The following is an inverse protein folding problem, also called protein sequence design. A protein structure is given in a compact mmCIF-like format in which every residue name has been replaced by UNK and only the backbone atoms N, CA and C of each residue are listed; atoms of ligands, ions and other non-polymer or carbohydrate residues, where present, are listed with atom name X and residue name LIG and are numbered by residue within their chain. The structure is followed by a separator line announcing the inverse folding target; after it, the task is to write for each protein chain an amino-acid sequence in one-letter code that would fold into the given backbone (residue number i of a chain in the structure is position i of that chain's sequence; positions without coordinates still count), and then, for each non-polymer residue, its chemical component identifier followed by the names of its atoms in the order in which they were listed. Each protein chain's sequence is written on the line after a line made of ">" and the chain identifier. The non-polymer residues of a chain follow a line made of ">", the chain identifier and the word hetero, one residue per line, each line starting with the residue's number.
data_IF_321944709656
#
_entry.id   IF_321944709656
#
_cell.length_a   1.000
_cell.length_b   1.000
_cell.length_c   1.000
_cell.angle_alpha   90.00
_cell.angle_beta   90.00
_cell.angle_gamma   90.00
#
_symmetry.space_group_name_H-M   'P 1'
#
loop_
_entity.id
_entity.type
_entity.pdbx_description
1 polymer ?
#
# COMPACT_ATOMS: atom_id res chain seq x y z
N UNK A 1 -18.49 19.35 17.01
CA UNK A 1 -18.04 19.47 15.65
C UNK A 1 -17.66 17.74 16.07
N UNK A 2 -18.90 16.95 14.95
CA UNK A 2 -18.50 15.23 14.88
C UNK A 2 -17.35 15.44 13.55
N UNK A 3 -16.19 15.02 13.75
CA UNK A 3 -14.89 15.00 13.24
C UNK A 3 -15.24 13.56 12.00
N UNK A 4 -16.51 13.66 10.80
CA UNK A 4 -16.94 12.68 9.93
C UNK A 4 -15.43 13.36 8.43
N UNK A 5 -14.17 12.72 8.72
CA UNK A 5 -13.22 12.56 7.04
C UNK A 5 -12.10 13.08 7.73
N UNK A 6 -11.99 13.47 9.02
CA UNK A 6 -10.57 14.11 9.21
C UNK A 6 -9.64 13.05 9.55
N UNK A 7 -10.00 11.69 9.86
CA UNK A 7 -8.99 10.58 9.75
C UNK A 7 -9.49 9.52 8.29
N UNK A 8 -8.91 9.34 7.55
CA UNK A 8 -8.96 8.55 6.23
C UNK A 8 -10.07 7.44 6.26
N UNK A 9 -9.51 6.26 7.46
CA UNK A 9 -10.48 5.21 7.92
C UNK A 9 -10.28 4.98 9.25
N UNK A 10 -11.13 3.92 9.50
CA UNK A 10 -11.44 3.73 10.98
C UNK A 10 -10.39 2.54 11.54
N UNK A 11 -9.16 1.89 10.67
CA UNK A 11 -8.36 0.93 10.88
C UNK A 11 -7.48 2.06 11.46
N UNK A 12 -6.84 3.27 10.60
CA UNK A 12 -5.91 4.00 11.27
C UNK A 12 -6.35 4.91 12.36
N UNK A 13 -7.63 5.35 12.74
CA UNK A 13 -8.22 5.97 14.04
C UNK A 13 -7.81 4.96 14.71
N UNK A 14 -8.18 3.52 14.80
CA UNK A 14 -8.01 2.67 16.06
C UNK A 14 -6.60 2.37 16.11
N UNK A 15 -6.14 2.89 15.75
CA UNK A 15 -4.39 2.49 16.01
C UNK A 15 -4.20 3.60 16.44
N UNK A 16 -4.47 5.12 16.20
CA UNK A 16 -4.32 6.17 16.51
C UNK A 16 -4.81 5.95 18.46
N UNK A 17 -5.77 5.67 17.94
CA UNK A 17 -6.62 5.42 19.83
C UNK A 17 -5.93 4.44 20.64
N UNK A 18 -5.21 3.68 19.96
CA UNK A 18 -4.42 2.73 20.58
C UNK A 18 -2.96 2.83 21.12
N UNK A 19 -2.53 3.51 20.48
CA UNK A 19 -0.77 4.57 20.44
C UNK A 19 -1.46 5.79 21.95
N UNK A 20 -2.59 6.68 21.53
CA UNK A 20 -3.11 7.32 22.60
C UNK A 20 -2.90 6.52 23.97
N UNK A 21 -3.86 5.52 23.76
CA UNK A 21 -4.19 4.80 25.10
C UNK A 21 -2.70 3.74 25.69
N UNK A 22 -1.61 3.50 24.87
CA UNK A 22 -0.35 3.19 24.83
C UNK A 22 0.56 4.41 25.87
N UNK A 23 0.69 5.74 25.35
CA UNK A 23 1.32 6.10 25.97
C UNK A 23 0.96 6.99 27.04
N UNK A 24 -0.41 7.28 27.22
CA UNK A 24 -1.39 7.96 28.46
C UNK A 24 -0.66 6.23 29.97
N UNK A 25 -0.93 5.60 29.14
CA UNK A 25 -1.07 4.02 30.24
C UNK A 25 0.32 4.17 31.01
N UNK A 26 1.42 4.21 30.08
CA UNK A 26 3.39 4.17 30.30
C UNK A 26 3.61 5.38 31.15
N UNK A 27 2.79 6.73 31.50
CA UNK A 27 2.64 7.72 32.14
C UNK A 27 2.95 8.81 31.16
N UNK A 28 3.15 9.14 29.90
CA UNK A 28 3.05 10.29 29.25
C UNK A 28 1.90 11.14 29.27
N UNK A 29 2.28 12.42 30.18
CA UNK A 29 1.11 13.60 30.63
C UNK A 29 0.35 14.09 28.97
N UNK A 30 -1.32 13.36 29.02
CA UNK A 30 -2.19 13.85 28.22
C UNK A 30 -2.32 15.15 27.66
N UNK A 31 -1.98 16.33 28.19
CA UNK A 31 -1.93 17.86 28.29
C UNK A 31 -0.67 17.93 27.16
N UNK A 32 0.24 16.96 27.04
CA UNK A 32 1.67 16.73 26.73
C UNK A 32 1.84 16.51 25.07
N UNK A 33 0.70 15.60 24.33
CA UNK A 33 0.28 14.99 24.04
C UNK A 33 -0.61 15.11 22.97
N UNK A 34 -0.16 14.88 21.52
CA UNK A 34 -0.95 15.19 20.40
C UNK A 34 -0.60 14.92 19.27
N UNK A 35 -1.68 14.70 18.21
CA UNK A 35 -1.76 14.37 16.79
C UNK A 35 -1.06 15.32 15.89
N UNK A 36 -0.33 14.88 15.28
CA UNK A 36 -0.33 15.71 14.07
C UNK A 36 -0.54 15.34 12.95
N UNK A 37 -1.48 15.74 12.05
CA UNK A 37 -1.33 15.00 10.60
C UNK A 37 -0.50 15.66 9.61
N UNK A 38 0.03 14.89 8.91
CA UNK A 38 1.10 15.02 7.85
C UNK A 38 0.47 15.96 6.82
N UNK A 39 1.32 16.81 6.25
CA UNK A 39 0.73 17.77 5.09
C UNK A 39 1.30 17.02 3.78
N UNK A 40 0.62 17.21 2.80
CA UNK A 40 0.85 16.53 1.82
C UNK A 40 2.40 17.18 0.82
N UNK A 41 2.64 17.78 1.14
CA UNK A 41 3.80 17.88 0.96
C UNK A 41 5.22 17.22 1.83
N UNK A 42 4.81 16.64 3.10
CA UNK A 42 5.36 16.03 3.80
C UNK A 42 5.06 14.35 4.05
N UNK A 43 4.14 13.75 3.39
CA UNK A 43 3.62 12.64 2.93
C UNK A 43 4.31 11.87 2.05
N UNK A 44 4.67 10.68 2.53
CA UNK A 44 5.53 10.00 1.41
C UNK A 44 4.98 9.58 0.20
N UNK A 45 5.18 9.28 -0.76
CA UNK A 45 5.10 9.27 -2.41
C UNK A 45 3.97 7.76 -2.17
N UNK A 46 4.24 6.80 -0.96
CA UNK A 46 3.36 5.72 -0.81
C UNK A 46 2.36 5.89 0.31
N UNK A 47 2.47 6.83 0.65
CA UNK A 47 1.42 7.24 2.71
C UNK A 47 -0.02 7.70 1.77
N UNK A 48 -0.77 7.40 2.12
CA UNK A 48 -2.83 7.83 2.23
C UNK A 48 -3.22 8.64 2.85
N UNK A 49 -2.81 8.19 4.49
CA UNK A 49 -2.36 9.43 5.31
C UNK A 49 -2.05 8.89 6.39
N UNK A 50 -1.12 9.79 7.07
CA UNK A 50 -0.51 9.76 8.32
C UNK A 50 -0.65 10.89 9.54
N UNK A 51 0.00 10.44 10.40
CA UNK A 51 -0.22 10.81 11.78
C UNK A 51 0.77 10.81 12.96
N UNK A 52 0.90 11.66 13.28
CA UNK A 52 2.49 10.81 13.85
C UNK A 52 1.96 11.87 15.41
N UNK A 53 2.32 10.79 16.36
CA UNK A 53 1.75 11.14 18.18
C UNK A 53 3.16 11.95 18.78
N UNK A 54 2.92 13.16 19.02
CA UNK A 54 4.22 14.39 19.03
C UNK A 54 4.03 14.35 20.78
N UNK A 55 4.91 14.24 21.37
CA UNK A 55 4.99 14.84 22.54
C UNK A 55 5.51 16.36 22.78
N UNK A 56 5.25 16.67 23.94
CA UNK A 56 6.05 18.05 24.43
C UNK A 56 6.85 17.95 25.34
N UNK A 57 7.96 18.36 24.72
CA UNK A 57 9.27 18.04 25.63
C UNK A 57 10.30 19.79 25.60
N UNK A 58 11.29 19.74 26.44
CA UNK A 58 12.22 20.57 26.32
C UNK A 58 12.69 21.08 25.24
N UNK A 59 12.68 20.12 23.70
CA UNK A 59 13.17 20.81 22.95
C UNK A 59 11.70 21.21 21.84
N UNK A 60 10.78 21.16 22.74
CA UNK A 60 9.12 21.40 21.67
C UNK A 60 9.03 19.65 21.64
N UNK A 61 8.03 19.91 20.47
CA UNK A 61 6.74 19.14 20.09
C UNK A 61 8.21 17.96 19.05
N UNK A 62 8.18 16.61 19.60
CA UNK A 62 9.48 15.90 19.13
C UNK A 62 8.42 14.53 18.87
N UNK A 63 8.18 13.88 17.51
CA UNK A 63 7.61 12.69 17.18
C UNK A 63 8.17 11.09 17.70
N UNK A 64 7.56 11.04 18.78
CA UNK A 64 7.55 9.65 19.00
C UNK A 64 7.08 8.39 18.48
N UNK A 65 5.68 8.65 17.86
CA UNK A 65 5.08 7.24 17.40
C UNK A 65 4.81 7.95 16.13
N UNK A 66 5.29 7.56 14.42
CA UNK A 66 4.29 7.40 13.35
C UNK A 66 3.30 6.47 13.06
N UNK A 67 2.12 7.23 12.57
CA UNK A 67 1.15 5.94 12.18
C UNK A 67 0.79 6.08 10.71
N UNK A 68 1.13 5.24 9.79
CA UNK A 68 1.18 5.57 8.25
C UNK A 68 0.42 4.62 8.36
N UNK A 69 -0.39 5.15 6.94
CA UNK A 69 -1.32 4.08 6.01
C UNK A 69 -0.53 3.77 4.84
N UNK A 70 0.37 2.80 4.74
CA UNK A 70 0.93 2.85 3.51
C UNK A 70 0.59 1.84 2.24
N UNK A 71 -0.90 1.71 2.46
CA UNK A 71 -2.13 0.36 1.34
C UNK A 71 -0.97 -0.62 1.14
N UNK A 72 -1.24 -1.03 -0.38
CA UNK A 72 -0.50 -1.81 -0.67
C UNK A 72 1.09 -1.90 -1.17
N UNK A 73 1.39 -0.48 -1.04
CA UNK A 73 2.66 0.01 -2.13
C UNK A 73 3.48 -1.24 -1.68
N UNK A 74 4.17 -1.44 -0.57
CA UNK A 74 5.59 -2.36 -0.20
C UNK A 74 5.66 -3.94 -0.95
N UNK A 75 4.50 -4.07 -0.75
CA UNK A 75 3.87 -5.70 -0.96
C UNK A 75 4.26 -5.17 -3.00
N UNK A 76 3.56 -4.45 -3.61
CA UNK A 76 3.49 -4.61 -4.86
C UNK A 76 4.80 -4.51 -5.17
N UNK A 77 5.09 -3.35 -4.60
CA UNK A 77 6.82 -3.08 -5.38
C UNK A 77 7.79 -4.33 -4.97
N UNK A 78 7.86 -5.30 -4.02
CA UNK A 78 8.28 -6.27 -3.45
C UNK A 78 7.76 -7.61 -4.68
N UNK A 79 6.56 -7.89 -5.12
CA UNK A 79 6.14 -8.74 -5.95
C UNK A 79 6.80 -8.07 -7.01
N UNK A 80 6.86 -6.76 -7.78
CA UNK A 80 7.48 -6.48 -8.93
C UNK A 80 8.94 -6.69 -9.25
N UNK A 81 9.52 -6.46 -7.37
CA UNK A 81 11.45 -6.67 -7.72
C UNK A 81 11.87 -8.20 -7.64
N UNK A 82 10.71 -9.19 -6.76
CA UNK A 82 11.32 -10.26 -6.86
C UNK A 82 10.58 -11.37 -8.23
N UNK A 83 9.34 -10.50 -8.36
CA UNK A 83 8.45 -11.72 -9.06
C UNK A 83 7.33 -13.01 -8.08
N UNK A 84 8.02 -12.66 -7.02
CA UNK A 84 7.02 -13.14 -6.17
C UNK A 84 5.53 -13.00 -5.71
N UNK A 85 4.80 -13.71 -6.29
CA UNK A 85 3.19 -13.01 -5.83
C UNK A 85 3.28 -13.03 -4.01
N UNK A 86 3.21 -11.50 -3.47
CA UNK A 86 2.76 -11.53 -2.23
C UNK A 86 1.02 -10.61 -1.76
N UNK A 87 0.15 -11.84 -1.76
CA UNK A 87 -0.97 -11.83 -2.10
C UNK A 87 -2.00 -12.60 -1.05
N UNK A 88 -3.38 -12.20 -0.76
CA UNK A 88 -4.29 -13.05 -0.32
C UNK A 88 -4.69 -13.51 -0.91
N UNK A 89 -5.37 -14.63 -0.74
CA UNK A 89 -6.70 -15.68 -1.33
C UNK A 89 -8.22 -15.64 -0.51
N UNK A 90 -8.79 -14.70 -0.51
CA UNK A 90 -10.44 -14.65 0.11
C UNK A 90 -11.31 -15.61 -0.77
N UNK A 91 -11.86 -16.72 -0.38
CA UNK A 91 -12.63 -17.06 -1.29
C UNK A 91 -14.42 -16.34 -1.01
N UNK A 92 -15.06 -16.49 -2.27
CA UNK A 92 -15.86 -15.51 -2.65
C UNK A 92 -17.34 -16.54 -1.88
N UNK A 93 -18.31 -15.82 -1.62
CA UNK A 93 -19.76 -16.51 -0.78
C UNK A 93 -20.17 -17.27 -2.06
N UNK A 94 -20.25 -16.49 -3.59
CA UNK A 94 -20.64 -17.33 -4.70
C UNK A 94 -19.72 -17.35 -5.65
N UNK A 95 -19.37 -18.31 -6.41
CA UNK A 95 -18.56 -18.37 -7.10
C UNK A 95 -19.17 -17.59 -8.72
N UNK A 96 -18.46 -16.32 -9.10
CA UNK A 96 -18.73 -15.56 -10.68
C UNK A 96 -18.22 -16.05 -11.65
N UNK A 97 -18.64 -15.81 -12.54
CA UNK A 97 -18.26 -16.19 -13.86
C UNK A 97 -17.67 -14.67 -14.49
N UNK A 98 -16.50 -15.01 -14.97
CA UNK A 98 -15.99 -13.86 -14.95
C UNK A 98 -15.47 -14.20 -16.71
N UNK A 99 -15.87 -13.33 -17.79
CA UNK A 99 -15.49 -13.41 -19.15
C UNK A 99 -13.95 -13.32 -19.11
N UNK A 100 -13.11 -13.90 -19.79
CA UNK A 100 -11.51 -13.40 -20.44
C UNK A 100 -11.44 -13.44 -21.52
N UNK A 101 -10.91 -12.60 -22.03
CA UNK A 101 -10.45 -12.68 -23.49
C UNK A 101 -9.16 -12.66 -23.12
N UNK A 102 -8.54 -13.94 -24.20
CA UNK A 102 -7.04 -14.86 -24.03
C UNK A 102 -6.79 -14.65 -25.44
N UNK A 103 -5.71 -14.02 -25.42
CA UNK A 103 -4.98 -13.71 -26.80
C UNK A 103 -4.46 -15.69 -26.90
N UNK A 104 -4.68 -15.60 -28.35
CA UNK A 104 -4.04 -17.30 -28.52
C UNK A 104 -2.41 -16.71 -29.79
N UNK A 105 -1.47 -17.03 -28.65
CA UNK A 105 -0.18 -16.63 -29.71
C UNK A 105 0.18 -17.23 -30.23
N UNK A 106 0.34 -17.59 -31.65
CA UNK A 106 1.11 -18.68 -32.23
C UNK A 106 3.07 -18.56 -31.68
N UNK A 107 3.13 -19.41 -30.82
CA UNK A 107 4.55 -19.79 -30.04
C UNK A 107 5.60 -19.46 -31.33
N UNK A 108 5.89 -20.68 -32.80
CA UNK A 108 6.56 -20.92 -33.82
C UNK A 108 6.75 -19.49 -34.46
N UNK A 109 5.71 -18.61 -34.54
CA UNK A 109 5.71 -17.31 -35.24
C UNK A 109 6.75 -16.05 -34.57
N UNK A 110 6.53 -16.07 -33.12
CA UNK A 110 6.86 -15.28 -32.04
C UNK A 110 7.97 -15.90 -32.16
N UNK A 111 8.57 -16.87 -31.89
CA UNK A 111 9.92 -17.72 -31.43
C UNK A 111 11.05 -17.02 -32.97
N UNK A 112 10.10 -17.39 -33.92
CA UNK A 112 11.43 -16.60 -35.18
C UNK A 112 11.45 -15.64 -35.52
N UNK A 113 10.42 -14.60 -34.94
CA UNK A 113 10.27 -13.19 -35.43
C UNK A 113 10.92 -12.59 -34.52
N UNK A 114 10.52 -12.65 -33.00
CA UNK A 114 11.05 -12.15 -31.49
C UNK A 114 12.25 -12.81 -30.85
N UNK A 115 12.46 -13.97 -31.67
CA UNK A 115 13.97 -14.81 -30.59
C UNK A 115 14.37 -14.77 -29.19
N UNK A 116 14.97 -13.50 -28.93
CA UNK A 116 15.54 -12.98 -27.78
C UNK A 116 13.90 -13.14 -26.89
N UNK A 117 13.27 -11.56 -27.59
CA UNK A 117 12.13 -11.53 -26.95
C UNK A 117 10.77 -12.14 -26.91
N UNK A 118 11.07 -13.20 -27.59
CA UNK A 118 9.72 -14.37 -27.48
C UNK A 118 9.02 -14.49 -26.37
N UNK A 119 10.12 -14.88 -25.21
CA UNK A 119 9.13 -14.98 -23.73
C UNK A 119 9.04 -14.17 -23.24
N UNK A 120 9.05 -12.86 -23.47
CA UNK A 120 8.70 -11.60 -22.26
C UNK A 120 7.94 -11.53 -23.06
N UNK A 121 7.46 -11.54 -24.86
CA UNK A 121 6.10 -11.30 -25.40
C UNK A 121 5.37 -12.36 -24.77
N UNK A 122 5.17 -13.62 -24.73
CA UNK A 122 4.99 -14.62 -24.46
C UNK A 122 3.92 -14.41 -22.86
N UNK A 123 5.05 -13.74 -22.18
CA UNK A 123 4.74 -13.46 -20.91
C UNK A 123 3.55 -12.04 -20.58
N UNK A 124 4.07 -11.36 -21.68
CA UNK A 124 3.13 -9.88 -21.09
C UNK A 124 1.79 -10.43 -22.43
N UNK A 125 1.82 -11.45 -23.36
CA UNK A 125 0.41 -11.34 -23.75
C UNK A 125 -0.56 -12.59 -22.84
N UNK A 126 0.30 -13.41 -21.98
CA UNK A 126 -0.36 -13.88 -20.61
C UNK A 126 -1.13 -13.32 -19.49
N UNK A 127 -0.56 -11.70 -19.56
CA UNK A 127 -0.59 -10.87 -18.56
C UNK A 127 -1.82 -9.91 -18.91
N UNK A 128 -2.19 -9.69 -20.18
CA UNK A 128 -3.34 -9.12 -20.58
C UNK A 128 -4.76 -9.01 -19.71
N UNK A 129 -5.24 -7.75 -19.40
CA UNK A 129 -6.41 -7.59 -19.27
C UNK A 129 -7.82 -7.70 -20.22
N UNK A 130 -8.90 -8.33 -20.32
CA UNK A 130 -9.93 -7.77 -21.05
C UNK A 130 -10.08 -6.62 -21.92
N UNK A 131 -10.28 -5.36 -21.37
CA UNK A 131 -9.83 -4.47 -21.85
C UNK A 131 -8.83 -3.94 -23.07
N UNK A 132 -7.72 -4.76 -22.79
CA UNK A 132 -6.71 -4.35 -23.53
C UNK A 132 -6.26 -5.67 -24.42
N UNK A 133 -6.62 -6.61 -24.15
CA UNK A 133 -6.68 -7.66 -25.31
C UNK A 133 -7.73 -7.36 -26.38
N UNK A 134 -9.10 -6.46 -25.93
CA UNK A 134 -10.37 -6.24 -26.75
C UNK A 134 -9.74 -4.76 -27.50
N UNK A 135 -8.73 -3.95 -27.24
CA UNK A 135 -7.95 -3.21 -27.52
C UNK A 135 -7.04 -3.38 -28.65
N UNK A 136 -6.29 -4.75 -28.01
CA UNK A 136 -5.23 -5.41 -29.74
C UNK A 136 -5.69 -5.96 -30.47
N UNK A 137 -7.22 -6.64 -30.14
CA UNK A 137 -7.85 -7.34 -31.04
C UNK A 137 -8.23 -6.84 -32.50
N UNK A 138 -8.66 -5.18 -31.70
CA UNK A 138 -9.18 -4.23 -32.71
C UNK A 138 -8.04 -3.41 -33.29
N UNK A 139 -6.93 -3.64 -32.58
CA UNK A 139 -6.21 -2.74 -33.18
C UNK A 139 -5.31 -3.69 -34.17
N UNK A 140 -5.07 -4.72 -34.11
CA UNK A 140 -4.64 -6.09 -35.33
C UNK A 140 -5.40 -6.19 -36.00
N UNK A 141 -6.95 -5.92 -36.15
CA UNK A 141 -7.81 -5.63 -37.19
C UNK A 141 -7.97 -4.50 -37.99
N UNK A 142 -7.71 -3.61 -37.11
CA UNK A 142 -7.42 -2.53 -38.69
C UNK A 142 -6.40 -2.17 -38.83
N UNK A 143 -4.96 -2.03 -37.91
CA UNK A 143 -4.00 -1.65 -38.27
C UNK A 143 -3.02 -2.83 -38.88
N UNK A 144 -3.35 -4.13 -38.44
CA UNK A 144 -2.39 -4.67 -38.69
C UNK A 144 -0.81 -5.28 -37.84
N UNK A 145 -0.97 -4.17 -36.87
CA UNK A 145 0.07 -4.09 -35.72
C UNK A 145 -0.26 -3.61 -34.62
N UNK A 146 0.18 -3.79 -33.45
CA UNK A 146 0.08 -3.45 -31.92
C UNK A 146 1.29 -3.60 -31.08
N UNK A 147 1.57 -2.45 -30.49
CA UNK A 147 3.01 -2.30 -29.79
C UNK A 147 2.59 -2.51 -28.56
N UNK A 148 3.26 -3.62 -27.51
CA UNK A 148 3.16 -4.39 -26.29
C UNK A 148 4.25 -4.06 -26.23
N UNK A 149 4.16 -2.90 -24.38
CA UNK A 149 5.42 -3.28 -23.29
C UNK A 149 6.66 -2.68 -24.88
N UNK A 150 6.68 -2.07 -26.13
CA UNK A 150 8.14 -1.80 -26.85
C UNK A 150 7.91 -2.85 -27.76
N UNK A 151 6.90 -4.11 -27.85
CA UNK A 151 7.45 -4.89 -28.80
C UNK A 151 6.26 -4.58 -29.99
N UNK A 152 6.70 -4.63 -31.44
CA UNK A 152 5.52 -5.02 -32.33
C UNK A 152 4.79 -6.30 -32.29
N UNK A 153 3.51 -6.51 -32.23
CA UNK A 153 3.05 -7.75 -32.59
C UNK A 153 2.03 -7.01 -33.75
N UNK A 154 2.18 -8.77 -34.49
CA UNK A 154 1.38 -8.77 -35.96
C UNK A 154 0.63 -9.33 -35.76
N UNK A 155 -0.83 -9.92 -36.73
CA UNK A 155 -1.83 -10.91 -36.29
C UNK A 155 -1.36 -12.07 -36.91
N UNK A 156 -0.29 -12.24 -37.35
CA UNK A 156 0.39 -13.38 -37.82
C UNK A 156 0.83 -14.06 -36.08
N UNK A 157 1.37 -13.27 -35.03
CA UNK A 157 1.91 -13.62 -34.10
C UNK A 157 1.14 -14.23 -33.33
N UNK A 158 -0.43 -13.21 -33.32
CA UNK A 158 -1.80 -13.69 -32.35
C UNK A 158 -3.14 -13.71 -33.23
N UNK A 159 -3.00 -14.82 -33.85
CA UNK A 159 -4.05 -15.00 -35.37
C UNK A 159 -5.39 -14.98 -34.33
N UNK A 160 -5.97 -15.61 -33.34
CA UNK A 160 -7.32 -15.12 -32.80
C UNK A 160 -7.31 -14.92 -31.10
N UNK A 161 -8.34 -14.81 -30.75
CA UNK A 161 -8.79 -14.13 -29.30
C UNK A 161 -9.59 -14.90 -28.77
N UNK A 162 -9.57 -15.72 -28.08
CA UNK A 162 -10.69 -16.37 -27.51
C UNK A 162 -11.51 -16.40 -26.26
N UNK A 163 -12.69 -15.78 -26.39
CA UNK A 163 -13.71 -15.93 -24.80
C UNK A 163 -13.77 -16.93 -24.32
N UNK A 164 -13.13 -16.94 -22.99
CA UNK A 164 -13.71 -18.12 -22.50
C UNK A 164 -13.99 -17.30 -20.80
N UNK A 165 -14.97 -18.45 -20.58
CA UNK A 165 -15.66 -18.12 -19.67
C UNK A 165 -15.17 -19.23 -18.16
N UNK A 166 -14.72 -18.33 -17.20
CA UNK A 166 -13.72 -19.07 -16.35
C UNK A 166 -14.80 -18.80 -14.72
N UNK A 167 -15.05 -19.82 -14.28
CA UNK A 167 -15.63 -19.66 -12.59
C UNK A 167 -14.91 -19.61 -11.65
N UNK A 168 -14.64 -18.29 -11.07
CA UNK A 168 -13.89 -18.08 -9.63
C UNK A 168 -14.26 -18.08 -8.79
N UNK A 169 -13.81 -19.22 -7.83
CA UNK A 169 -14.02 -19.10 -6.30
C UNK A 169 -13.07 -18.24 -5.71
N UNK A 170 -12.09 -17.92 -5.75
CA UNK A 170 -11.42 -17.16 -4.75
C UNK A 170 -10.93 -15.95 -5.61
N UNK A 171 -11.23 -14.14 -4.82
CA UNK A 171 -10.31 -12.98 -5.10
C UNK A 171 -9.06 -13.06 -4.51
N UNK A 172 -8.08 -12.44 -5.28
CA UNK A 172 -7.08 -12.23 -4.89
C UNK A 172 -7.09 -10.68 -4.43
N UNK A 173 -6.27 -10.40 -3.06
CA UNK A 173 -6.17 -8.96 -2.64
C UNK A 173 -4.89 -8.79 -2.27
N UNK A 174 -4.34 -7.89 -2.49
CA UNK A 174 -2.88 -7.03 -1.97
C UNK A 174 -3.53 -6.68 -0.17
N UNK A 175 -2.82 -6.83 0.33
CA UNK A 175 -3.70 -6.38 2.10
C UNK A 175 -2.82 -4.95 2.11
N UNK A 176 -3.57 -4.46 2.21
CA UNK A 176 -3.14 -2.72 2.93
C UNK A 176 -2.34 -2.91 4.20
N UNK A 177 -1.24 -1.79 4.75
CA UNK A 177 -0.37 -1.58 5.44
C UNK A 177 -0.83 -0.79 6.23
N UNK A 178 -1.34 -0.54 7.52
CA UNK A 178 -1.14 0.61 8.42
C UNK A 178 -0.46 -0.13 9.59
N UNK A 179 0.86 0.99 9.61
CA UNK A 179 2.26 1.15 10.43
C UNK A 179 2.49 2.36 11.39
N UNK A 180 2.17 1.60 12.51
CA UNK A 180 2.89 2.53 14.09
C UNK A 180 4.02 1.70 14.09
N UNK A 181 4.72 3.17 14.16
CA UNK A 181 6.33 2.86 13.99
C UNK A 181 6.61 3.70 15.76
N UNK A 182 7.31 3.16 16.56
CA UNK A 182 7.26 3.60 17.66
C UNK A 182 8.83 3.80 18.11
N UNK A 183 9.26 5.16 18.23
CA UNK A 183 10.69 5.93 18.49
C UNK A 183 10.57 5.37 20.01
N UNK A 184 11.28 4.59 20.25
CA UNK A 184 11.22 3.87 21.83
C UNK A 184 12.17 5.05 22.66
N UNK A 185 13.44 5.34 22.49
CA UNK A 185 13.73 6.23 22.77
C UNK A 185 13.39 7.20 23.25
N UNK A 186 12.46 8.01 22.01
CA UNK A 186 12.25 9.51 22.19
C UNK A 186 10.99 9.30 23.23
N UNK A 187 10.55 8.09 23.24
CA UNK A 187 9.02 7.50 24.07
C UNK A 187 9.28 7.87 25.14
N UNK A 188 10.70 7.02 25.91
CA UNK A 188 11.31 6.68 26.84
C UNK A 188 12.11 8.21 27.46
N UNK A 189 12.73 9.32 26.71
CA UNK A 189 13.00 10.55 26.73
C UNK A 189 11.41 11.67 26.94
N UNK A 190 10.99 11.48 26.76
CA UNK A 190 9.31 12.53 26.88
C UNK A 190 8.72 11.52 28.31
N UNK A 191 8.81 10.50 28.18
CA UNK A 191 8.31 10.12 30.03
C UNK A 191 9.13 10.45 31.15
N UNK A 192 10.49 10.37 30.81
CA UNK A 192 11.91 10.83 32.07
C UNK A 192 10.70 12.20 32.35
N UNK A 193 11.07 13.04 31.43
CA UNK A 193 10.78 14.43 31.35
C UNK A 193 9.48 14.51 31.86
N UNK A 194 8.53 14.11 31.36
CA UNK A 194 7.23 14.33 32.14
C UNK A 194 6.98 13.64 33.69
N UNK A 195 7.52 12.92 33.85
CA UNK A 195 7.75 12.23 35.10
C UNK A 195 8.82 13.14 36.50
N UNK A 196 9.44 13.98 35.97
CA UNK A 196 10.41 14.30 36.63
C UNK A 196 10.14 15.48 37.46
N UNK A 197 10.65 14.85 38.51
CA UNK A 197 10.22 16.10 39.71
C UNK A 197 11.05 16.58 41.05
N UNK A 198 11.31 17.50 40.57
CA UNK A 198 12.36 18.12 41.93
C UNK A 198 11.44 18.87 43.66
N UNK A 199 12.07 17.99 44.70
CA UNK A 199 11.28 18.62 45.73
C UNK A 199 11.57 19.96 45.70
N UNK A 200 10.79 21.24 45.94
CA UNK A 200 10.88 22.54 46.23
C UNK A 200 11.24 22.10 48.03
N UNK A 201 12.90 22.76 48.44
CA UNK A 201 12.88 22.80 49.86
C UNK A 201 11.78 23.09 50.34
N UNK A 202 11.33 22.63 51.31
CA UNK A 202 10.42 23.00 53.21
C UNK A 202 10.93 24.10 53.04
N UNK A 203 9.90 25.40 52.63
CA UNK A 203 9.91 26.65 53.50
C UNK A 203 9.57 27.08 54.54
N UNK A 204 9.40 25.76 55.75
CA UNK A 204 8.79 25.90 56.93
C UNK A 204 10.06 24.93 58.03
N UNK A 205 11.19 25.50 58.06
CA UNK A 205 11.93 25.16 59.04
C UNK A 205 12.45 26.53 59.43
N UNK A 206 11.33 27.07 60.17
CA UNK A 206 11.44 28.51 61.26
C UNK A 206 12.04 27.21 62.96
N UNK A 207 13.79 27.74 62.47
CA UNK A 207 14.53 27.36 64.26
C UNK A 207 15.33 29.01 64.35
#
# INVERSE_FOLDING_TARGET
>A
MTLQGLVANETLGYYMARIQQFLVRIGINPKKLRFRQHLSNEMAHYACDCWDAECLTSYGWIECVGCADRSAYDLQQHTKGSGIRMCVERPLKEPVMVDSLVAVPDKGVIGKTLKKDAKAAQEALAALTMEQAEQMDQALSERGEYELKGLKLTRAMVPSFKREQKKVYVEEITPSVIEPSFGVGRVFYSLLEHSFRSELSCTHCNL
#
